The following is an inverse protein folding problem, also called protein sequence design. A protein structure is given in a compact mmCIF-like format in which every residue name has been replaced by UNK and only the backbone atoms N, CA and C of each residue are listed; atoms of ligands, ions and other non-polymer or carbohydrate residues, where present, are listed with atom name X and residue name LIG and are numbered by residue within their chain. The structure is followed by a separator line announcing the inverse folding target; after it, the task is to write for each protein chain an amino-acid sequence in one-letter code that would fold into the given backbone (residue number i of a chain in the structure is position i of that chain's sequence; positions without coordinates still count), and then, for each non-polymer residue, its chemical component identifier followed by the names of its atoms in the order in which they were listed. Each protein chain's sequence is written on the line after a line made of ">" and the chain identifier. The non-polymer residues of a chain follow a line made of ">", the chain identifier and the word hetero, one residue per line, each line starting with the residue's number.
data_IF_196649977020
#
_entry.id   IF_196649977020
#
_cell.length_a   1.000
_cell.length_b   1.000
_cell.length_c   1.000
_cell.angle_alpha   90.00
_cell.angle_beta   90.00
_cell.angle_gamma   90.00
#
_symmetry.space_group_name_H-M   'P 1'
#
loop_
_entity.id
_entity.type
_entity.pdbx_description
1 polymer ?
#
# COMPACT_ATOMS: atom_id res chain seq x y z
N UNK A 1 -8.37 -2.00 6.57
CA UNK A 1 -7.26 -1.54 6.10
C UNK A 1 -7.19 -2.19 4.57
N UNK A 2 -6.84 -1.41 3.68
CA UNK A 2 -6.95 -2.31 2.11
C UNK A 2 -4.82 -2.07 1.95
N UNK A 3 -4.49 -3.11 1.65
CA UNK A 3 -3.38 -3.91 1.17
C UNK A 3 -3.26 -3.46 -0.33
N UNK A 4 -2.01 -2.96 -0.70
CA UNK A 4 -1.57 -2.66 -1.72
C UNK A 4 0.12 -3.75 -2.18
N UNK A 5 0.67 -4.53 -3.11
CA UNK A 5 2.08 -4.94 -3.24
C UNK A 5 2.58 -4.76 -4.10
N UNK A 6 3.57 -4.30 -4.58
CA UNK A 6 4.46 -3.85 -5.51
C UNK A 6 5.80 -5.04 -5.05
N UNK A 7 5.62 -5.70 -5.54
CA UNK A 7 6.18 -7.07 -5.90
C UNK A 7 7.91 -6.80 -6.07
N UNK A 8 8.18 -6.47 -7.45
CA UNK A 8 9.27 -6.15 -7.77
C UNK A 8 10.23 -5.28 -7.35
N UNK A 9 9.46 -3.94 -6.56
CA UNK A 9 10.33 -2.90 -6.05
C UNK A 9 10.14 -1.72 -6.28
N UNK A 10 9.41 -1.84 -7.23
CA UNK A 10 9.40 -0.63 -8.34
C UNK A 10 9.84 1.01 -7.34
N UNK A 11 8.68 1.25 -6.71
CA UNK A 11 8.89 1.97 -5.36
C UNK A 11 10.24 2.62 -4.78
N UNK A 12 11.01 0.96 -4.97
CA UNK A 12 12.61 1.51 -3.81
C UNK A 12 13.07 1.87 -5.16
N UNK A 13 13.11 1.37 -6.31
CA UNK A 13 13.96 0.96 -7.43
C UNK A 13 13.83 2.49 -8.02
N UNK A 14 12.80 2.82 -8.56
CA UNK A 14 12.61 3.78 -9.42
C UNK A 14 11.95 5.29 -8.56
N UNK A 15 11.31 5.40 -7.74
CA UNK A 15 11.35 6.22 -6.76
C UNK A 15 12.11 6.84 -5.29
N UNK A 16 12.79 5.68 -5.13
CA UNK A 16 13.63 5.36 -3.82
C UNK A 16 13.08 5.46 -3.04
N UNK A 17 11.83 5.05 -2.45
CA UNK A 17 10.53 5.04 -1.35
C UNK A 17 11.03 3.59 -0.84
N UNK A 18 10.86 3.58 0.51
CA UNK A 18 10.95 2.13 1.31
C UNK A 18 9.43 2.12 1.47
N UNK A 19 9.06 0.39 1.60
CA UNK A 19 8.46 -0.34 2.43
C UNK A 19 8.52 -0.47 3.67
N UNK A 20 7.51 -0.74 4.49
CA UNK A 20 6.08 -0.61 4.01
C UNK A 20 5.87 1.38 4.43
N UNK A 21 4.68 1.64 3.29
CA UNK A 21 4.09 2.73 3.23
C UNK A 21 2.74 2.74 3.88
N UNK A 22 2.45 3.08 4.70
CA UNK A 22 1.42 3.13 5.55
C UNK A 22 0.61 4.67 5.47
N UNK A 23 -0.86 4.83 5.65
CA UNK A 23 -1.44 5.82 5.33
C UNK A 23 -1.94 6.88 4.15
N UNK A 24 -2.82 7.18 3.89
CA UNK A 24 -3.64 7.48 2.67
C UNK A 24 -2.93 8.66 1.84
N UNK A 25 -2.76 9.68 2.81
CA UNK A 25 -1.54 10.70 1.92
C UNK A 25 -0.33 10.34 1.53
N UNK A 26 0.34 9.33 2.61
CA UNK A 26 2.00 8.49 2.17
C UNK A 26 1.40 7.77 0.70
N UNK A 27 0.26 7.25 0.53
CA UNK A 27 -0.07 6.46 -0.70
C UNK A 27 0.26 7.29 -1.65
N UNK A 28 -0.60 8.27 -1.70
CA UNK A 28 -0.67 9.35 -2.80
C UNK A 28 0.37 10.06 -3.13
N UNK A 29 1.45 10.37 -2.26
CA UNK A 29 2.68 10.99 -2.20
C UNK A 29 4.02 9.82 -3.07
N UNK A 30 3.30 8.43 -2.18
CA UNK A 30 4.23 7.66 -3.12
C UNK A 30 3.85 7.07 -4.81
N UNK A 31 2.79 7.24 -4.69
CA UNK A 31 1.64 6.98 -6.17
C UNK A 31 2.32 8.05 -7.30
N UNK A 32 2.58 9.51 -6.71
CA UNK A 32 3.14 10.70 -7.55
C UNK A 32 4.32 10.51 -7.92
N UNK A 33 4.81 10.03 -6.89
CA UNK A 33 6.69 9.92 -6.98
C UNK A 33 7.15 9.36 -8.11
N UNK A 34 6.34 8.36 -7.92
CA UNK A 34 6.51 7.11 -8.83
C UNK A 34 5.35 7.21 -10.47
N UNK A 35 4.62 8.12 -10.35
CA UNK A 35 4.60 8.46 -11.68
C UNK A 35 5.05 9.66 -12.06
N UNK A 36 5.60 10.49 -11.56
CA UNK A 36 6.49 11.26 -12.26
C UNK A 36 7.83 10.69 -13.01
N UNK A 37 8.68 9.73 -12.32
CA UNK A 37 9.55 9.02 -12.57
C UNK A 37 8.90 8.12 -14.18
N UNK A 38 7.98 7.15 -13.90
CA UNK A 38 8.11 6.55 -14.80
C UNK A 38 6.27 6.47 -14.84
N UNK A 39 5.27 7.09 -15.52
CA UNK A 39 3.83 7.06 -15.97
C UNK A 39 3.39 5.76 -16.50
N UNK A 40 4.04 5.03 -16.66
CA UNK A 40 3.87 3.81 -17.72
C UNK A 40 3.20 2.57 -16.12
N UNK A 41 4.11 2.41 -15.36
CA UNK A 41 4.21 1.98 -14.51
C UNK A 41 3.03 1.27 -13.80
N UNK A 42 2.46 0.44 -13.80
CA UNK A 42 1.64 -0.44 -13.09
C UNK A 42 1.18 -0.09 -12.01
N UNK A 43 1.88 -0.09 -11.02
CA UNK A 43 2.01 -0.03 -9.57
C UNK A 43 1.44 1.35 -9.31
N UNK A 44 1.49 2.36 -9.95
CA UNK A 44 0.60 3.67 -9.65
C UNK A 44 -0.65 3.41 -9.86
N UNK A 45 -0.90 2.32 -10.15
CA UNK A 45 -2.77 2.38 -10.77
C UNK A 45 -2.88 2.19 -9.80
N UNK A 46 -2.27 0.59 -9.12
CA UNK A 46 -2.34 -0.14 -8.07
C UNK A 46 -2.69 0.47 -6.87
N UNK A 47 -1.47 1.37 -6.39
CA UNK A 47 -1.93 2.17 -5.37
C UNK A 47 -2.94 3.47 -5.05
N UNK A 48 -3.10 3.89 -6.51
CA UNK A 48 -4.50 4.60 -6.72
C UNK A 48 -5.91 4.13 -6.14
N UNK A 49 -5.89 2.96 -7.15
CA UNK A 49 -6.85 2.39 -6.42
C UNK A 49 -7.29 1.49 -5.49
N UNK A 50 -6.40 1.44 -4.51
CA UNK A 50 -5.98 0.89 -2.86
C UNK A 50 -6.98 2.26 -2.37
N UNK A 51 -6.48 3.46 -2.55
CA UNK A 51 -7.02 4.75 -2.20
C UNK A 51 -8.09 4.88 -2.24
N UNK A 52 -8.39 4.73 -3.79
CA UNK A 52 -9.74 5.15 -4.00
C UNK A 52 -10.90 4.43 -3.12
N UNK A 53 -10.34 2.79 -3.13
CA UNK A 53 -11.12 1.33 -2.59
C UNK A 53 -11.42 2.08 -0.81
N UNK A 54 -10.29 2.31 -0.07
CA UNK A 54 -10.27 3.16 1.26
C UNK A 54 -11.20 3.83 1.54
N UNK A 55 -11.29 5.13 0.81
CA UNK A 55 -12.30 5.78 0.91
C UNK A 55 -13.39 5.46 0.57
N UNK A 56 -13.78 4.67 -0.48
CA UNK A 56 -15.12 4.00 -0.84
C UNK A 56 -15.88 3.29 0.85
N UNK A 57 -14.57 2.42 1.06
CA UNK A 57 -15.21 1.72 2.00
C UNK A 57 -15.34 2.84 3.70
N UNK A 58 -14.49 3.41 3.34
CA UNK A 58 -15.07 4.71 4.84
C UNK A 58 -16.24 5.42 4.86
N UNK A 59 -16.13 5.96 3.71
CA UNK A 59 -17.43 6.23 2.89
C UNK A 59 -19.27 5.81 3.54
N UNK A 60 -19.07 4.49 2.79
CA UNK A 60 -19.79 3.41 2.90
C UNK A 60 -20.02 3.18 4.67
N UNK A 61 -18.87 2.97 5.09
CA UNK A 61 -19.67 2.78 6.72
C UNK A 61 -19.55 4.33 7.46
N UNK A 62 -19.56 5.22 7.23
CA UNK A 62 -20.15 6.42 7.12
C UNK A 62 -21.44 6.64 7.22
N UNK A 63 -21.81 6.31 6.38
CA UNK A 63 -23.66 6.14 5.80
C UNK A 63 -24.20 4.81 6.70
N UNK A 64 -23.45 4.54 7.07
CA UNK A 64 -24.40 2.80 8.15
C UNK A 64 -24.31 3.54 9.26
N UNK A 65 -23.41 4.67 9.73
CA UNK A 65 -23.34 5.06 11.01
C UNK A 65 -22.51 4.66 11.75
N UNK A 66 -21.73 3.46 11.00
CA UNK A 66 -20.43 2.80 11.42
C UNK A 66 -19.33 3.62 12.17
N UNK A 67 -18.48 3.11 13.26
CA UNK A 67 -17.18 4.29 13.04
C UNK A 67 -15.68 3.31 12.18
N UNK A 68 -15.88 3.45 10.99
CA UNK A 68 -14.90 2.85 10.01
C UNK A 68 -13.50 3.10 9.83
N UNK A 69 -12.24 2.81 10.80
CA UNK A 69 -11.36 3.40 10.38
C UNK A 69 -10.82 2.75 9.20
N UNK A 70 -10.03 3.14 8.02
CA UNK A 70 -9.15 2.53 6.92
C UNK A 70 -8.28 3.25 6.57
N UNK A 71 -7.08 1.75 6.97
CA UNK A 71 -5.93 2.56 6.19
C UNK A 71 -5.70 1.88 5.44
N UNK A 72 -4.75 2.71 4.41
CA UNK A 72 -3.67 2.23 3.36
C UNK A 72 -2.64 1.66 3.63
N UNK A 73 -2.05 0.74 3.08
CA UNK A 73 -0.55 0.22 3.27
C UNK A 73 -0.28 -0.38 1.93
N UNK A 74 1.22 -0.12 1.42
CA UNK A 74 1.87 -0.81 0.11
C UNK A 74 2.93 -1.25 0.93
N UNK A 75 3.33 -2.60 0.24
CA UNK A 75 4.08 -3.37 0.77
C UNK A 75 5.31 -3.45 -0.51
N UNK A 76 6.34 -3.27 -0.17
CA UNK A 76 7.44 -3.13 -1.51
C UNK A 76 8.43 -4.61 -1.30
N UNK A 77 8.61 -5.33 -2.13
CA UNK A 77 9.09 -6.94 -2.38
C UNK A 77 10.73 -6.47 -2.25
N UNK A 78 11.33 -7.09 -3.70
CA UNK A 78 12.53 -7.26 -4.24
C UNK A 78 12.71 -7.08 -5.68
N UNK A 79 13.64 -6.53 -6.34
CA UNK A 79 13.82 -6.80 -7.83
C UNK A 79 14.20 -7.63 -8.50
N UNK A 80 14.53 -8.34 -7.65
CA UNK A 80 14.61 -10.28 -7.66
C UNK A 80 13.22 -11.26 -7.26
N UNK A 81 12.32 -10.85 -8.12
CA UNK A 81 10.93 -11.28 -7.94
C UNK A 81 11.48 -13.07 -7.82
N UNK A 82 10.82 -13.40 -6.15
CA UNK A 82 10.90 -14.99 -5.80
C UNK A 82 10.75 -14.82 -4.55
N UNK A 83 11.45 -15.70 -4.03
CA UNK A 83 11.33 -16.02 -2.89
C UNK A 83 11.84 -14.82 -1.68
N UNK A 84 13.14 -14.01 -2.07
CA UNK A 84 13.23 -13.01 -1.40
C UNK A 84 12.32 -12.08 -1.80
N UNK A 85 11.62 -11.95 -2.57
CA UNK A 85 10.62 -10.66 -2.32
C UNK A 85 9.70 -11.54 -1.50
N UNK A 86 9.01 -12.37 -1.45
CA UNK A 86 8.02 -12.64 -0.47
C UNK A 86 8.23 -12.64 0.57
N UNK A 87 9.78 -13.17 0.84
CA UNK A 87 9.80 -13.27 3.09
C UNK A 87 9.85 -11.32 3.11
N UNK A 88 10.52 -10.74 1.97
CA UNK A 88 10.75 -9.15 2.47
C UNK A 88 8.85 -8.64 2.85
N UNK A 89 7.92 -8.80 1.56
CA UNK A 89 6.55 -9.18 1.98
C UNK A 89 6.09 -9.25 3.13
N UNK A 90 6.30 -10.72 3.56
CA UNK A 90 5.61 -11.35 4.68
C UNK A 90 6.20 -10.65 5.88
N UNK A 91 7.56 -9.94 6.03
CA UNK A 91 8.24 -9.11 7.28
C UNK A 91 7.44 -8.19 7.37
N UNK A 92 7.46 -7.53 6.46
CA UNK A 92 6.80 -6.03 6.41
C UNK A 92 5.34 -6.09 6.49
N UNK A 93 4.69 -7.09 6.41
CA UNK A 93 3.46 -7.54 6.61
C UNK A 93 3.07 -7.35 8.02
N UNK A 94 3.79 -8.34 8.78
CA UNK A 94 4.25 -8.88 10.12
C UNK A 94 3.76 -7.20 11.44
N UNK A 95 4.64 -6.74 10.55
CA UNK A 95 5.18 -5.51 11.02
C UNK A 95 4.27 -4.46 10.99
N UNK A 96 3.30 -4.20 9.78
CA UNK A 96 2.21 -3.18 10.06
C UNK A 96 1.12 -4.20 11.10
N UNK A 97 0.75 -5.25 10.93
CA UNK A 97 -0.45 -5.87 11.83
C UNK A 97 0.33 -5.54 12.85
N UNK A 98 1.41 -5.53 13.69
CA UNK A 98 1.86 -4.94 14.66
C UNK A 98 1.54 -3.90 15.08
N UNK A 99 1.56 -2.73 14.05
CA UNK A 99 1.67 -1.62 14.32
C UNK A 99 0.09 -0.85 14.35
N UNK A 100 -0.60 -1.37 13.55
CA UNK A 100 -1.92 -1.33 13.09
C UNK A 100 -2.88 -1.68 14.14
N UNK A 101 -2.47 -3.38 14.27
CA UNK A 101 -3.75 -4.05 15.21
C UNK A 101 -4.77 -4.21 14.25
N UNK A 102 -5.08 -4.49 13.08
CA UNK A 102 -6.12 -4.62 12.58
C UNK A 102 -7.25 -5.91 13.31
N UNK A 103 -8.40 -5.45 13.12
CA UNK A 103 -9.23 -6.51 13.88
C UNK A 103 -9.67 -7.47 12.59
N UNK A 104 -9.63 -8.69 13.64
CA UNK A 104 -9.92 -9.90 12.43
C UNK A 104 -11.77 -9.84 12.20
N UNK A 105 -12.25 -9.64 11.04
CA UNK A 105 -13.26 -9.18 10.91
C UNK A 105 -14.23 -10.39 10.96
#
# INVERSE_FOLDING_TARGET
>A
MVLCVDRDDDLGRKAHLKGPIIGRDNNLDAATSLGLVDAEDSDVNSILRAVGLADQIYEDGLKRGEDTEVEVVTLTGHHDVGVESDIRISRQLEEVIEALGPDET
#
